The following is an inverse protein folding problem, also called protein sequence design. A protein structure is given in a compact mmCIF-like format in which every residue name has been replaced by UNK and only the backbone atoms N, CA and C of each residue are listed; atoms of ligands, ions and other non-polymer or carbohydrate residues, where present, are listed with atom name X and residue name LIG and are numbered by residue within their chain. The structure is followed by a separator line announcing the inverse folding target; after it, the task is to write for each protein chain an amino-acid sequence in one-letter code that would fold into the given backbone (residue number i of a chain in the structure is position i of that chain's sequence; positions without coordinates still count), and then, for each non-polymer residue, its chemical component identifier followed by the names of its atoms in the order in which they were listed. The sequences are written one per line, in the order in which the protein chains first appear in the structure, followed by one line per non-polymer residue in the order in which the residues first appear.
data_IF_911579679355
#
_entry.id   IF_911579679355
#
_cell.length_a   1.000
_cell.length_b   1.000
_cell.length_c   1.000
_cell.angle_alpha   90.00
_cell.angle_beta   90.00
_cell.angle_gamma   90.00
#
_symmetry.space_group_name_H-M   'P 1'
#
loop_
_entity.id
_entity.type
_entity.pdbx_description
1 polymer ?
#
# COMPACT_ATOMS: atom_id res chain seq x y z
N UNK A 1 -28.72 0.45 2.16
CA UNK A 1 -27.97 -0.85 3.22
C UNK A 1 -26.99 -1.27 1.83
N UNK A 2 -26.08 -1.43 2.43
CA UNK A 2 -24.71 -2.33 1.85
C UNK A 2 -24.91 -2.99 0.35
N UNK A 3 -24.26 -1.74 -0.76
CA UNK A 3 -23.21 -2.86 -1.38
C UNK A 3 -21.88 -3.65 -1.37
N UNK A 4 -22.03 -3.59 -0.39
CA UNK A 4 -21.06 -4.13 0.45
C UNK A 4 -20.23 -5.95 0.96
N UNK A 5 -21.53 -5.86 0.08
CA UNK A 5 -21.17 -7.81 -0.01
C UNK A 5 -21.57 -8.53 -1.67
N UNK A 6 -20.58 -8.11 -2.63
CA UNK A 6 -20.72 -9.16 -3.93
C UNK A 6 -20.45 -10.21 -3.24
N UNK A 7 -21.10 -11.41 -3.15
CA UNK A 7 -21.13 -12.77 -2.78
C UNK A 7 -21.58 -13.33 -4.04
N UNK A 8 -20.63 -14.15 -4.30
CA UNK A 8 -20.96 -15.61 -4.44
C UNK A 8 -20.10 -16.37 -5.37
N UNK A 9 -19.33 -17.30 -4.76
CA UNK A 9 -19.28 -18.61 -5.26
C UNK A 9 -18.32 -18.82 -6.51
N UNK A 10 -16.76 -18.43 -6.14
CA UNK A 10 -16.05 -20.00 -6.82
C UNK A 10 -14.34 -19.06 -6.11
N UNK A 11 -14.10 -19.37 -4.74
CA UNK A 11 -12.73 -19.52 -4.84
C UNK A 11 -12.26 -20.15 -2.89
N UNK A 12 -12.67 -21.32 -2.70
CA UNK A 12 -12.32 -21.66 -1.57
C UNK A 12 -10.79 -21.83 -1.51
N UNK A 13 -10.22 -20.95 -1.43
CA UNK A 13 -8.89 -20.36 -0.99
C UNK A 13 -8.44 -18.98 -1.27
N UNK A 14 -8.75 -18.12 -0.10
CA UNK A 14 -7.84 -16.76 -0.26
C UNK A 14 -7.98 -16.58 1.84
N UNK A 15 -6.63 -16.45 2.24
CA UNK A 15 -6.70 -15.94 3.81
C UNK A 15 -6.75 -14.52 3.83
N UNK A 16 -7.82 -13.69 3.98
CA UNK A 16 -7.53 -12.39 4.62
C UNK A 16 -6.95 -11.19 3.49
N UNK A 17 -8.32 -10.82 2.56
CA UNK A 17 -7.54 -9.79 1.91
C UNK A 17 -8.82 -8.44 2.24
N UNK A 18 -8.57 -7.08 2.17
CA UNK A 18 -9.74 -6.41 2.84
C UNK A 18 -9.51 -5.53 1.62
N UNK A 19 -10.45 -4.72 1.50
CA UNK A 19 -11.12 -3.84 0.33
C UNK A 19 -11.45 -2.77 0.78
N UNK A 20 -11.19 -1.42 0.17
CA UNK A 20 -11.37 0.09 0.45
C UNK A 20 -11.66 0.54 -0.87
N UNK A 21 -13.08 1.18 -1.48
CA UNK A 21 -13.13 2.50 -2.47
C UNK A 21 -12.35 3.87 -1.58
N UNK A 22 -11.65 3.62 -2.60
CA UNK A 22 -11.18 5.38 -2.70
C UNK A 22 -11.22 6.40 -3.80
N UNK A 23 -12.76 5.82 -4.52
CA UNK A 23 -13.14 6.75 -5.57
C UNK A 23 -13.96 8.18 -4.96
N UNK A 24 -12.92 8.82 -4.64
CA UNK A 24 -13.44 10.40 -4.17
C UNK A 24 -12.82 10.19 -2.35
N UNK A 25 -13.21 10.77 -1.34
CA UNK A 25 -12.92 10.71 -0.14
C UNK A 25 -13.86 9.82 0.38
N UNK A 26 -13.31 8.77 1.43
CA UNK A 26 -13.77 7.42 1.75
C UNK A 26 -14.52 8.11 3.17
N UNK A 27 -15.62 7.32 3.37
CA UNK A 27 -16.24 7.99 4.79
C UNK A 27 -15.69 7.32 5.84
N UNK A 28 -15.11 7.86 6.78
CA UNK A 28 -14.27 7.85 8.11
C UNK A 28 -14.65 6.71 9.04
N UNK A 29 -15.71 6.01 8.98
CA UNK A 29 -16.61 4.72 9.34
C UNK A 29 -15.23 3.33 8.44
N UNK A 30 -15.46 3.67 7.73
CA UNK A 30 -14.60 2.59 6.42
C UNK A 30 -13.27 2.56 6.90
N UNK A 31 -12.44 4.15 6.99
CA UNK A 31 -11.26 4.15 7.36
C UNK A 31 -11.07 2.86 9.00
N UNK A 32 -11.60 3.61 10.11
CA UNK A 32 -11.86 3.20 11.15
C UNK A 32 -11.82 1.29 11.21
N UNK A 33 -12.83 0.90 9.85
CA UNK A 33 -12.81 0.01 10.11
C UNK A 33 -11.54 -0.82 9.26
N UNK A 34 -10.88 -0.46 8.75
CA UNK A 34 -10.02 -1.03 7.41
C UNK A 34 -9.01 -1.26 8.69
N UNK A 35 -8.58 0.01 9.38
CA UNK A 35 -7.94 0.37 10.54
C UNK A 35 -8.02 -0.98 11.66
N UNK A 36 -9.02 -0.78 12.20
CA UNK A 36 -9.16 -2.18 13.05
C UNK A 36 -8.63 -3.21 12.88
N UNK A 37 -9.23 -3.66 11.47
CA UNK A 37 -8.56 -5.00 10.63
C UNK A 37 -6.62 -4.96 10.91
N UNK A 38 -6.13 -4.09 10.25
CA UNK A 38 -5.07 -4.21 10.49
C UNK A 38 -4.32 -4.23 11.81
N UNK A 39 -4.89 -3.58 12.73
CA UNK A 39 -4.33 -3.93 14.26
C UNK A 39 -4.77 -5.21 14.47
N UNK A 40 -5.92 -5.82 14.27
CA UNK A 40 -6.05 -7.52 14.61
C UNK A 40 -5.33 -8.19 13.78
N UNK A 41 -4.32 -7.89 12.82
CA UNK A 41 -3.63 -8.37 12.15
C UNK A 41 -2.04 -8.78 12.39
N UNK A 42 -1.81 -7.02 12.66
CA UNK A 42 -0.38 -6.65 13.20
C UNK A 42 -0.09 -7.64 14.75
N UNK A 43 1.18 -8.08 15.30
CA UNK A 43 1.71 -9.00 16.26
C UNK A 43 1.66 -8.27 17.44
N UNK A 44 0.64 -8.79 18.71
CA UNK A 44 0.77 -7.91 19.72
C UNK A 44 1.82 -7.66 20.40
N UNK A 45 3.16 -7.85 20.05
CA UNK A 45 4.30 -7.66 20.10
C UNK A 45 5.00 -6.64 19.69
N UNK A 46 4.64 -6.25 18.49
CA UNK A 46 4.73 -4.80 17.85
C UNK A 46 4.26 -3.49 18.39
N UNK A 47 4.08 -3.36 19.83
CA UNK A 47 3.34 -2.42 20.39
C UNK A 47 4.37 -1.48 20.48
N UNK A 48 5.62 -1.52 19.75
CA UNK A 48 6.15 -0.36 19.99
C UNK A 48 6.12 0.18 18.25
N UNK A 49 6.11 1.36 18.33
CA UNK A 49 5.98 1.59 16.67
C UNK A 49 7.00 1.92 16.28
N UNK A 50 7.94 1.80 16.59
CA UNK A 50 9.47 1.41 16.10
C UNK A 50 9.73 0.40 15.68
N UNK A 51 9.26 -0.83 15.93
CA UNK A 51 9.95 -1.63 14.94
C UNK A 51 8.68 -2.22 13.59
N UNK A 52 7.29 -1.32 13.58
CA UNK A 52 6.93 -1.11 11.87
C UNK A 52 7.57 -0.44 11.08
N UNK A 53 7.86 -0.84 9.75
CA UNK A 53 8.95 -0.14 8.79
C UNK A 53 7.35 -0.28 7.45
N UNK A 54 7.13 1.39 7.24
CA UNK A 54 6.47 1.30 5.72
C UNK A 54 7.63 1.56 4.75
N UNK A 55 7.51 0.28 3.72
CA UNK A 55 7.85 0.49 2.66
C UNK A 55 6.98 0.74 1.38
N UNK A 56 7.66 2.48 1.22
CA UNK A 56 6.80 2.56 0.38
C UNK A 56 7.49 2.16 -1.42
N UNK A 57 6.92 1.31 -2.05
CA UNK A 57 7.43 1.15 -3.52
C UNK A 57 6.89 1.91 -4.76
N UNK A 58 7.66 2.62 -5.53
CA UNK A 58 7.40 3.51 -7.02
C UNK A 58 8.12 4.40 -7.41
N UNK A 59 7.86 5.38 -8.22
CA UNK A 59 8.60 6.24 -8.58
C UNK A 59 8.14 7.49 -9.13
N UNK A 60 8.10 8.47 -8.59
CA UNK A 60 8.33 10.15 -9.17
C UNK A 60 7.91 10.10 -10.73
N UNK A 61 8.72 9.10 -11.24
CA UNK A 61 8.52 9.23 -13.08
C UNK A 61 7.44 9.18 -13.60
N UNK A 62 6.54 8.28 -13.27
CA UNK A 62 5.45 7.87 -13.59
C UNK A 62 4.17 7.95 -12.83
N UNK A 63 3.12 8.71 -13.29
CA UNK A 63 2.10 9.02 -12.57
C UNK A 63 1.84 7.61 -11.63
N UNK A 64 1.17 6.72 -12.33
CA UNK A 64 1.23 5.37 -12.75
C UNK A 64 1.68 4.44 -11.33
N UNK A 65 3.37 5.28 -10.91
CA UNK A 65 4.10 4.26 -9.77
C UNK A 65 4.45 5.49 -9.02
N UNK A 66 3.93 6.52 -8.94
CA UNK A 66 4.18 7.62 -7.71
C UNK A 66 3.60 7.05 -6.46
N UNK A 67 2.13 6.20 -6.64
CA UNK A 67 1.51 6.20 -4.92
C UNK A 67 2.36 5.81 -4.16
N UNK A 68 3.64 4.83 -4.29
CA UNK A 68 4.25 4.84 -3.17
C UNK A 68 5.21 5.98 -2.91
N UNK A 69 5.62 6.41 -3.08
CA UNK A 69 6.43 7.73 -3.08
C UNK A 69 5.47 8.94 -2.60
N UNK A 70 4.08 9.12 -3.20
CA UNK A 70 3.26 9.71 -2.20
C UNK A 70 2.46 9.73 -0.78
N UNK A 71 2.59 8.04 -0.44
CA UNK A 71 2.10 7.60 0.66
C UNK A 71 3.02 7.87 1.48
N UNK A 72 4.61 7.87 1.06
CA UNK A 72 5.67 8.10 1.73
C UNK A 72 6.08 9.13 2.61
N UNK A 73 5.71 10.25 1.68
CA UNK A 73 5.97 11.82 1.86
C UNK A 73 4.56 11.89 2.62
N UNK A 74 3.86 11.76 2.45
CA UNK A 74 2.53 12.18 3.42
C UNK A 74 3.00 11.46 4.63
N UNK A 75 3.22 10.23 4.79
CA UNK A 75 3.33 9.93 6.27
C UNK A 75 4.46 10.40 7.07
N UNK A 76 5.79 11.26 6.66
CA UNK A 76 6.32 11.77 7.03
C UNK A 76 6.07 12.95 7.51
N UNK A 77 5.28 13.64 6.66
CA UNK A 77 4.51 14.84 7.25
C UNK A 77 3.74 14.81 8.23
N UNK A 78 3.03 13.26 8.58
CA UNK A 78 2.43 12.96 9.95
C UNK A 78 3.27 13.42 11.15
N UNK A 79 4.51 12.62 11.45
CA UNK A 79 4.83 13.32 12.14
C UNK A 79 5.34 12.02 13.29
N UNK A 80 4.63 10.79 12.52
CA UNK A 80 4.29 9.57 13.25
C UNK A 80 5.66 8.66 13.49
N UNK A 81 5.74 8.15 15.10
CA UNK A 81 7.10 7.56 14.93
C UNK A 81 7.45 6.16 14.45
N UNK A 82 7.19 6.14 12.99
CA UNK A 82 6.89 5.17 12.17
C UNK A 82 8.20 5.08 11.44
N UNK A 83 9.27 4.47 10.81
CA UNK A 83 10.13 4.28 9.66
C UNK A 83 9.75 4.13 8.59
N UNK A 84 9.51 5.00 7.61
CA UNK A 84 9.34 5.46 6.48
C UNK A 84 10.37 5.02 5.73
N UNK A 85 10.52 4.40 4.20
CA UNK A 85 11.13 4.32 3.24
C UNK A 85 10.17 4.21 1.95
N UNK A 86 11.06 5.35 1.01
CA UNK A 86 10.34 5.38 -0.41
C UNK A 86 8.92 6.71 -0.40
N UNK A 87 10.10 7.62 -0.83
CA UNK A 87 9.16 9.06 -0.26
C UNK A 87 9.64 9.54 -1.88
N UNK A 88 9.27 10.91 -2.12
CA UNK A 88 9.37 11.12 -3.23
C UNK A 88 11.07 12.00 -3.17
N UNK A 89 11.47 12.34 -2.34
CA UNK A 89 12.95 12.76 -2.31
C UNK A 89 13.92 11.43 -2.68
N UNK A 90 13.58 9.97 -1.78
CA UNK A 90 14.30 9.33 -1.50
C UNK A 90 13.26 7.92 -2.49
N UNK A 91 12.87 8.22 -3.56
CA UNK A 91 12.37 6.91 -3.98
C UNK A 91 12.78 5.62 -3.90
N UNK A 92 11.40 3.85 -3.25
CA UNK A 92 12.23 3.01 -3.50
C UNK A 92 11.76 2.58 -4.12
N UNK A 93 12.30 1.74 -5.65
CA UNK A 93 11.66 1.15 -6.93
C UNK A 93 12.54 -0.50 -7.41
N UNK A 94 12.72 -1.21 -8.12
CA UNK A 94 13.26 -2.12 -8.32
C UNK A 94 14.42 -2.44 -8.48
N UNK A 95 15.52 -1.23 -8.70
CA UNK A 95 16.89 -1.19 -9.00
C UNK A 95 17.32 -0.52 -7.49
N UNK A 96 16.68 -0.05 -6.33
CA UNK A 96 17.84 0.14 -5.11
C UNK A 96 16.40 -0.61 -4.20
N UNK A 97 15.92 -1.66 -4.43
CA UNK A 97 15.09 -2.16 -3.63
C UNK A 97 15.98 -2.99 -2.48
N UNK A 98 17.01 -3.94 -2.92
CA UNK A 98 17.82 -4.91 -2.21
C UNK A 98 18.82 -4.20 -1.37
N UNK A 99 18.87 -3.36 -2.15
CA UNK A 99 19.85 -1.87 -0.84
C UNK A 99 19.42 -1.57 0.83
N UNK A 100 17.73 -1.03 0.16
CA UNK A 100 17.29 -0.64 0.98
C UNK A 100 16.83 -1.77 2.11
N UNK A 101 16.50 -2.89 1.28
CA UNK A 101 16.28 -4.14 2.58
C UNK A 101 17.02 -4.26 3.43
N UNK A 102 18.35 -4.30 3.24
CA UNK A 102 19.97 -4.60 3.41
C UNK A 102 20.37 -3.74 4.81
N UNK A 103 20.17 -2.22 4.28
CA UNK A 103 19.69 -1.22 5.25
C UNK A 103 18.57 -0.64 6.18
N UNK A 104 17.09 -1.88 5.84
CA UNK A 104 16.54 -2.37 7.19
C UNK A 104 17.11 -3.49 8.22
N UNK A 105 17.57 -4.35 7.88
CA UNK A 105 17.93 -5.28 8.16
C UNK A 105 19.31 -5.13 8.94
N UNK A 106 19.76 -4.37 8.77
CA UNK A 106 20.83 -3.89 10.22
C UNK A 106 20.57 -2.85 10.48
N UNK A 107 19.36 -1.80 11.19
CA UNK A 107 19.00 -0.96 11.85
C UNK A 107 17.95 -1.74 12.56
N UNK A 108 17.48 -2.38 12.32
CA UNK A 108 16.21 -3.56 12.99
C UNK A 108 16.00 -4.61 12.97
N UNK A 109 15.90 -5.41 14.33
CA UNK A 109 16.10 -6.97 14.23
C UNK A 109 14.53 -7.34 14.37
N UNK A 110 14.10 -8.11 13.12
CA UNK A 110 12.81 -8.28 12.46
C UNK A 110 11.62 -7.41 12.66
N UNK A 111 11.86 -6.53 11.75
CA UNK A 111 10.93 -5.46 11.87
C UNK A 111 9.34 -6.06 11.23
N UNK A 112 8.45 -5.81 11.62
CA UNK A 112 7.61 -5.86 10.86
C UNK A 112 7.29 -4.86 9.16
N UNK A 113 7.20 -5.07 8.21
CA UNK A 113 7.52 -4.21 6.97
C UNK A 113 5.72 -4.48 6.33
N UNK A 114 5.58 -3.16 6.24
CA UNK A 114 4.05 -2.77 5.50
C UNK A 114 4.79 -2.38 4.10
N UNK A 115 4.07 -3.16 3.24
CA UNK A 115 4.58 -2.80 1.60
C UNK A 115 3.65 -1.92 1.02
N UNK A 116 3.42 -0.68 0.30
CA UNK A 116 2.71 -0.23 -0.42
C UNK A 116 3.10 0.13 -1.98
N UNK A 117 2.48 -0.79 -3.00
CA UNK A 117 2.89 -0.92 -3.57
C UNK A 117 1.37 -0.15 -5.02
N UNK A 118 1.60 0.13 -6.36
CA UNK A 118 0.46 0.65 -7.21
C UNK A 118 0.67 -1.08 -7.86
N UNK A 119 -1.05 -1.12 -9.15
CA UNK A 119 -0.84 -2.42 -9.53
C UNK A 119 -2.10 -1.92 -10.16
N UNK A 120 -2.06 -2.21 -11.40
CA UNK A 120 -3.06 -2.52 -12.36
C UNK A 120 -4.31 -3.28 -11.94
N UNK A 121 -5.34 -2.99 -12.00
CA UNK A 121 -6.60 -4.26 -12.03
C UNK A 121 -7.64 -3.82 -13.04
N UNK A 122 -8.41 -4.50 -12.81
CA UNK A 122 -9.89 -4.91 -13.64
C UNK A 122 -10.14 -3.02 -13.36
N UNK A 123 -11.50 -2.95 -14.34
CA UNK A 123 -11.73 -1.71 -14.30
C UNK A 123 -12.51 -1.38 -13.11
N UNK A 124 -13.42 -2.32 -12.68
CA UNK A 124 -13.80 -2.22 -10.99
C UNK A 124 -13.13 -1.86 -10.52
N UNK A 125 -12.21 -2.28 -10.26
CA UNK A 125 -11.35 -1.69 -8.97
C UNK A 125 -10.51 -0.73 -9.20
N UNK A 126 -10.24 -0.34 -10.06
CA UNK A 126 -9.58 0.87 -10.31
C UNK A 126 -10.40 2.06 -9.01
N UNK A 127 -9.70 3.02 -8.36
CA UNK A 127 -9.66 3.57 -7.20
C UNK A 127 -9.84 3.12 -5.80
N UNK A 128 -9.98 1.66 -5.94
CA UNK A 128 -9.94 0.51 -4.45
C UNK A 128 -8.59 0.53 -3.95
N UNK A 129 -8.18 0.35 -2.50
CA UNK A 129 -7.09 -0.34 -2.09
C UNK A 129 -7.76 -1.48 -1.81
N UNK A 130 -6.07 -2.99 -2.11
CA UNK A 130 -6.78 -3.76 -0.97
C UNK A 130 -5.27 -3.83 -0.30
N UNK A 131 -5.48 -4.19 0.99
CA UNK A 131 -4.79 -4.61 2.30
C UNK A 131 -4.35 -6.16 2.69
N UNK A 132 -3.73 -6.62 2.70
CA UNK A 132 -3.53 -8.33 2.51
C UNK A 132 -2.60 -8.68 3.50
N UNK A 133 -2.45 -10.03 3.70
CA UNK A 133 -1.49 -10.72 4.80
C UNK A 133 -0.31 -11.61 3.97
N UNK A 134 0.79 -11.00 4.03
CA UNK A 134 2.01 -11.99 3.62
C UNK A 134 2.75 -10.66 2.31
N UNK A 135 4.06 -11.49 2.30
CA UNK A 135 4.55 -10.45 1.28
C UNK A 135 4.26 -9.96 0.01
N UNK A 136 4.52 -8.65 0.01
CA UNK A 136 4.54 -7.64 -1.59
C UNK A 136 5.42 -8.50 -2.37
N UNK A 137 4.38 -8.95 -3.60
CA UNK A 137 5.64 -9.13 -4.84
C UNK A 137 5.62 -8.10 -5.77
N UNK A 138 6.79 -7.14 -5.22
CA UNK A 138 6.72 -6.00 -6.45
C UNK A 138 7.08 -6.42 -7.89
N UNK A 139 6.75 -5.35 -8.70
CA UNK A 139 7.45 -5.30 -9.82
C UNK A 139 6.92 -6.68 -10.69
N UNK A 140 5.61 -7.52 -11.18
CA UNK A 140 5.32 -8.38 -11.94
C UNK A 140 5.11 -8.01 -13.01
N UNK A 141 4.64 -6.67 -13.50
CA UNK A 141 4.93 -5.49 -14.79
C UNK A 141 6.10 -6.12 -15.58
N UNK A 142 7.49 -6.01 -14.61
CA UNK A 142 9.01 -5.60 -15.17
C UNK A 142 9.16 -7.33 -15.55
N UNK A 143 8.67 -8.15 -15.38
CA UNK A 143 9.32 -9.60 -15.80
C UNK A 143 10.79 -9.56 -14.90
N UNK A 144 11.08 -9.28 -13.77
CA UNK A 144 12.19 -9.54 -12.81
C UNK A 144 11.90 -10.18 -11.66
N UNK A 145 12.56 -11.26 -11.14
CA UNK A 145 12.26 -12.05 -9.95
C UNK A 145 12.83 -10.74 -9.10
N UNK A 146 11.84 -9.80 -8.36
CA UNK A 146 12.01 -8.89 -6.98
C UNK A 146 12.01 -9.80 -6.24
N UNK A 147 12.81 -9.90 -5.08
CA UNK A 147 12.72 -10.67 -3.86
C UNK A 147 11.27 -10.26 -3.12
N UNK A 148 10.23 -11.06 -2.71
CA UNK A 148 9.15 -11.11 -2.05
C UNK A 148 9.25 -10.10 -0.55
N UNK A 149 8.79 -9.40 -0.49
CA UNK A 149 9.26 -7.97 0.80
C UNK A 149 7.90 -8.01 1.71
N UNK A 150 8.14 -7.82 2.73
CA UNK A 150 7.41 -7.76 4.27
C UNK A 150 6.28 -9.12 4.59
N UNK A 151 6.07 -8.19 5.40
CA UNK A 151 4.90 -9.00 5.98
C UNK A 151 3.17 -9.06 5.81
N UNK A 152 2.68 -7.54 5.56
CA UNK A 152 1.82 -7.04 4.69
C UNK A 152 2.02 -6.91 3.63
N UNK A 153 0.97 -5.51 3.25
CA UNK A 153 1.13 -4.65 2.18
C UNK A 153 -0.45 -4.32 1.52
N UNK A 154 -0.76 -3.16 1.07
CA UNK A 154 -1.43 -2.05 0.42
C UNK A 154 -0.95 -2.73 -1.41
N UNK A 155 -1.94 -2.72 -1.58
CA UNK A 155 -1.96 -2.49 -3.30
C UNK A 155 -3.47 -1.40 -3.64
N UNK A 156 -2.23 -0.22 -4.14
CA UNK A 156 -4.02 0.92 -5.02
C UNK A 156 -3.51 0.52 -6.36
N UNK A 157 -4.82 0.26 -6.82
CA UNK A 157 -5.75 -0.02 -8.23
C UNK A 157 -5.39 1.29 -8.89
N UNK A 158 -4.45 1.89 -9.55
CA UNK A 158 -4.23 3.13 -10.14
C UNK A 158 -4.59 3.06 -11.79
N UNK A 159 -5.01 2.24 -12.12
CA UNK A 159 -5.28 2.05 -13.45
C UNK A 159 -5.85 0.56 -13.74
N UNK A 160 -6.14 0.48 -15.02
CA UNK A 160 -6.94 -0.96 -15.69
C UNK A 160 -6.12 -1.59 -17.19
N UNK A 161 -5.84 -2.91 -16.88
CA UNK A 161 -5.54 -3.59 -17.92
C UNK A 161 -6.07 -3.35 -19.15
N UNK A 162 -6.15 -3.00 -20.16
CA UNK A 162 -6.69 -2.54 -21.76
C UNK A 162 -5.81 -3.53 -22.61
N UNK A 163 -6.42 -4.24 -23.51
CA UNK A 163 -6.04 -4.98 -24.49
C UNK A 163 -5.10 -4.45 -25.52
N UNK A 164 -5.01 -3.35 -25.24
CA UNK A 164 -4.00 -2.39 -25.88
C UNK A 164 -2.44 -2.26 -25.83
N UNK A 165 -1.06 -1.77 -25.77
CA UNK A 165 0.01 -2.21 -25.62
C UNK A 165 0.61 -1.37 -24.56
N UNK A 166 1.63 -2.61 -23.49
CA UNK A 166 1.50 -2.30 -21.89
C UNK A 166 1.91 -0.82 -22.01
N UNK A 167 3.55 -0.38 -23.30
CA UNK A 167 3.65 1.52 -22.93
C UNK A 167 2.73 2.69 -23.00
N UNK A 168 1.38 2.51 -22.98
CA UNK A 168 0.44 3.57 -22.81
C UNK A 168 -0.09 3.84 -21.40
N UNK A 169 -0.18 2.88 -21.03
CA UNK A 169 -0.98 2.74 -19.37
C UNK A 169 -0.48 3.57 -18.72
N UNK A 170 1.19 3.80 -18.23
CA UNK A 170 1.57 4.35 -17.36
C UNK A 170 1.70 6.06 -17.14
N UNK A 171 1.25 6.63 -18.93
CA UNK A 171 0.75 8.16 -19.21
C UNK A 171 -0.45 8.28 -18.74
N UNK A 172 -1.07 7.48 -19.01
CA UNK A 172 -2.93 7.77 -18.96
C UNK A 172 -3.21 7.67 -18.05
N UNK A 173 -2.57 7.46 -16.25
CA UNK A 173 -3.28 7.14 -15.00
C UNK A 173 -3.31 8.77 -14.57
N UNK A 174 -5.08 8.55 -14.27
CA UNK A 174 -5.39 9.95 -13.36
C UNK A 174 -4.54 9.94 -12.49
N UNK A 175 -3.56 11.54 -12.10
CA UNK A 175 -3.17 11.66 -10.75
C UNK A 175 -4.01 12.00 -9.96
N UNK A 176 -5.23 12.24 -10.20
CA UNK A 176 -6.47 12.90 -9.18
C UNK A 176 -6.41 10.74 -8.32
N UNK A 177 -6.66 10.22 -8.88
CA UNK A 177 -7.18 8.78 -8.66
C UNK A 177 -6.02 8.19 -7.86
N UNK A 178 -5.15 8.51 -7.82
CA UNK A 178 -3.03 7.95 -7.13
C UNK A 178 -3.32 8.98 -6.18
N UNK A 179 -3.92 10.09 -6.07
CA UNK A 179 -3.46 11.31 -4.99
C UNK A 179 -5.12 10.23 -3.97
N UNK A 180 -6.30 10.04 -4.57
CA UNK A 180 -6.96 9.46 -3.34
C UNK A 180 -6.86 8.75 -2.90
N UNK A 181 -5.91 7.61 -3.51
CA UNK A 181 -5.00 6.25 -3.34
C UNK A 181 -4.56 6.42 -1.86
N UNK A 182 -3.71 7.52 -2.53
CA UNK A 182 -2.31 7.44 -1.30
C UNK A 182 -3.17 8.67 -0.07
N UNK A 183 -3.71 9.29 -0.41
CA UNK A 183 -4.66 10.20 0.64
C UNK A 183 -5.60 8.60 1.96
N UNK A 184 -5.89 7.93 1.27
CA UNK A 184 -7.11 6.45 1.95
C UNK A 184 -5.51 6.15 2.70
N UNK A 185 -4.73 6.08 2.12
CA UNK A 185 -4.24 4.70 2.62
C UNK A 185 -2.91 5.19 3.49
N UNK A 186 -2.78 7.00 3.73
CA UNK A 186 -1.99 7.93 4.59
C UNK A 186 -2.90 7.50 5.86
N UNK A 187 -4.36 7.82 5.71
CA UNK A 187 -5.73 7.97 6.33
C UNK A 187 -5.51 6.82 7.51
N UNK A 188 -5.45 6.03 6.81
CA UNK A 188 -5.50 4.19 7.38
C UNK A 188 -4.35 4.00 8.15
N UNK A 189 -3.60 4.60 7.67
CA UNK A 189 -2.04 4.36 8.40
C UNK A 189 -1.89 5.00 9.76
N UNK A 190 -2.38 6.30 9.47
CA UNK A 190 -2.40 7.20 10.75
C UNK A 190 -3.24 7.00 11.64
N UNK A 191 -4.77 6.32 11.32
CA UNK A 191 -5.66 6.00 12.53
C UNK A 191 -4.68 4.47 12.73
N UNK A 192 -4.42 3.53 12.58
CA UNK A 192 -3.41 2.74 12.47
C UNK A 192 -2.90 2.77 13.55
N UNK A 193 -2.01 3.83 13.68
CA UNK A 193 -0.76 4.02 14.78
C UNK A 193 -0.90 5.19 15.23
N UNK A 194 -2.11 6.07 15.42
CA UNK A 194 -2.37 7.58 15.57
C UNK A 194 -2.20 7.12 17.43
N UNK A 195 -1.88 7.85 18.73
CA UNK A 195 -2.36 7.99 20.07
C UNK A 195 -3.81 8.18 20.14
N UNK A 196 -4.67 7.18 21.00
CA UNK A 196 -5.63 7.61 21.41
C UNK A 196 -5.32 8.87 22.60
N UNK A 197 -6.15 9.91 22.36
CA UNK A 197 -5.95 11.19 23.30
C UNK A 197 -6.65 10.78 24.37
N UNK A 198 -5.89 10.19 25.07
CA UNK A 198 -6.60 9.97 26.86
C UNK A 198 -6.64 11.38 27.37
#
# INVERSE_FOLDING_TARGET
MSSFFYKDQKLKQEKTSYYLDANGKPEEKHIELLAGKIKECLPPSSVTKEDVVILCIGSDRYVGDALGPLVGTMLEEKNLPLSVYGTLEEPVHAFNLNIILKKIDKKKRKPVIIGIDASLGGREQVGHIMFKNGPLIPGTALKKMLPEVGDYHFVGFVNYVDPLPESQFLNDTRLYTVMNLANAITDVITEVFEEEKN
#
